data_IF_688346204749
#
_entry.id   IF_688346204749
#
_cell.length_a   1.000
_cell.length_b   1.000
_cell.length_c   1.000
_cell.angle_alpha   90.00
_cell.angle_beta   90.00
_cell.angle_gamma   90.00
#
_symmetry.space_group_name_H-M   'P 1'
#
loop_
_entity.id
_entity.type
_entity.pdbx_description
1 polymer ?
#
# COMPACT_ATOMS: atom_id res chain seq x y z
N UNK A 1 20.31 5.86 -7.93
CA UNK A 1 18.87 6.24 -8.80
C UNK A 1 18.19 5.47 -7.89
N UNK A 2 17.20 5.77 -7.03
CA UNK A 2 16.00 5.39 -6.23
C UNK A 2 14.80 5.40 -6.87
N UNK A 3 13.88 4.75 -6.41
CA UNK A 3 12.71 4.36 -6.83
C UNK A 3 11.55 5.77 -6.94
N UNK A 4 11.83 6.25 -5.97
CA UNK A 4 11.09 7.74 -5.80
C UNK A 4 11.85 8.71 -6.66
N UNK A 5 12.84 8.82 -7.22
CA UNK A 5 13.57 9.45 -8.37
C UNK A 5 12.75 9.00 -9.75
N UNK A 6 12.68 7.63 -9.67
CA UNK A 6 12.63 6.99 -11.39
C UNK A 6 10.91 7.74 -11.45
N UNK A 7 10.07 6.90 -9.97
CA UNK A 7 8.87 7.56 -10.16
C UNK A 7 8.33 8.79 -10.72
N UNK A 8 8.93 9.97 -10.07
CA UNK A 8 9.12 11.18 -10.10
C UNK A 8 9.34 11.64 -11.78
N UNK A 9 10.60 11.40 -12.45
CA UNK A 9 11.08 11.18 -13.37
C UNK A 9 10.17 10.75 -14.97
N UNK A 10 9.51 9.60 -14.18
CA UNK A 10 8.06 9.51 -15.01
C UNK A 10 6.87 9.94 -15.14
N UNK A 11 6.32 10.27 -13.94
CA UNK A 11 5.71 11.39 -13.69
C UNK A 11 5.21 12.41 -14.54
N UNK A 12 6.16 13.32 -14.21
CA UNK A 12 6.74 14.31 -14.83
C UNK A 12 6.36 14.08 -16.40
N UNK A 13 6.52 13.21 -17.02
CA UNK A 13 6.80 12.99 -18.84
C UNK A 13 5.15 12.24 -18.91
N UNK A 14 4.47 12.03 -17.92
CA UNK A 14 3.23 11.11 -18.19
C UNK A 14 1.87 12.28 -18.89
N UNK A 15 1.64 11.02 -20.05
CA UNK A 15 0.43 11.90 -21.07
C UNK A 15 -0.83 10.73 -20.49
N UNK A 16 -1.10 9.72 -20.08
CA UNK A 16 -1.97 8.86 -19.80
C UNK A 16 -2.68 8.92 -18.50
N UNK A 17 -4.03 8.95 -18.09
CA UNK A 17 -4.86 8.87 -17.15
C UNK A 17 -4.79 7.36 -15.98
N UNK A 18 -3.96 6.25 -16.49
CA UNK A 18 -4.47 5.04 -15.94
C UNK A 18 -3.70 5.08 -14.54
N UNK A 19 -4.30 3.48 -13.73
CA UNK A 19 -3.88 3.54 -12.67
C UNK A 19 -2.83 3.12 -12.18
N UNK A 20 -2.05 3.32 -11.11
CA UNK A 20 -0.47 3.37 -11.23
C UNK A 20 -0.79 1.98 -10.14
N UNK A 21 0.48 0.86 -10.17
CA UNK A 21 0.48 0.19 -9.32
C UNK A 21 0.93 -0.43 -8.07
N UNK A 22 0.87 -0.28 -7.18
CA UNK A 22 1.75 -0.57 -5.70
C UNK A 22 1.60 -1.92 -5.05
N UNK A 23 2.38 -2.29 -5.06
CA UNK A 23 2.41 -3.80 -4.58
C UNK A 23 2.23 -5.12 -5.11
N UNK A 24 2.51 -5.31 -6.47
CA UNK A 24 2.31 -6.29 -7.17
C UNK A 24 3.66 -7.31 -7.23
N UNK A 25 4.48 -6.68 -7.12
CA UNK A 25 5.58 -7.89 -6.72
C UNK A 25 6.15 -7.98 -5.36
N UNK A 26 6.24 -6.98 -4.67
CA UNK A 26 6.64 -7.20 -2.93
C UNK A 26 5.62 -6.55 -2.45
N UNK A 27 5.02 -6.30 -0.64
CA UNK A 27 4.58 -5.91 0.01
C UNK A 27 5.04 -4.70 0.00
N UNK A 28 4.33 -3.38 0.04
CA UNK A 28 4.76 -2.15 0.00
C UNK A 28 5.23 -1.47 1.41
N UNK A 29 4.06 -2.44 2.65
CA UNK A 29 3.89 -2.01 3.63
C UNK A 29 4.60 -2.91 4.70
N UNK A 30 5.52 -3.80 4.66
CA UNK A 30 5.93 -4.75 5.56
C UNK A 30 7.04 -3.32 6.32
N UNK A 31 7.43 -4.33 8.33
CA UNK A 31 7.93 -3.33 8.92
C UNK A 31 8.92 -2.61 8.61
N UNK A 32 9.85 -3.56 7.18
CA UNK A 32 10.68 -2.38 7.04
C UNK A 32 10.53 -0.93 6.69
N UNK A 33 9.56 -0.80 5.69
CA UNK A 33 8.65 0.54 5.10
C UNK A 33 8.69 1.19 6.52
N UNK A 34 9.19 1.19 7.86
CA UNK A 34 8.69 2.30 9.03
C UNK A 34 10.24 2.34 8.97
N UNK A 35 11.06 1.91 8.71
CA UNK A 35 12.61 2.83 8.58
C UNK A 35 13.05 3.34 7.47
N UNK A 36 12.62 2.67 6.09
CA UNK A 36 13.24 3.29 4.70
C UNK A 36 12.11 4.36 4.69
N UNK A 37 10.68 4.19 4.52
CA UNK A 37 9.77 5.41 4.33
C UNK A 37 9.63 5.26 2.15
N UNK A 38 10.10 4.43 1.83
CA UNK A 38 10.30 4.65 0.49
C UNK A 38 8.92 4.10 -0.27
N UNK A 39 8.03 3.80 0.33
CA UNK A 39 6.59 3.92 -0.48
C UNK A 39 5.61 4.90 0.19
N UNK A 40 6.49 5.70 1.37
CA UNK A 40 5.58 6.88 1.96
C UNK A 40 5.95 7.91 1.10
N UNK A 41 7.52 7.96 0.70
CA UNK A 41 7.84 9.39 -0.70
C UNK A 41 7.22 8.76 -1.86
N UNK A 42 6.38 7.47 -2.28
CA UNK A 42 6.07 7.77 -3.36
C UNK A 42 4.05 7.78 -3.32
N UNK A 43 4.13 7.57 -2.00
CA UNK A 43 2.38 8.13 -2.20
C UNK A 43 2.44 9.60 -1.90
N UNK A 44 3.44 10.27 -1.58
CA UNK A 44 3.38 11.77 -1.73
C UNK A 44 3.73 12.21 -3.12
N UNK A 45 4.81 11.56 -4.02
CA UNK A 45 4.35 12.03 -5.22
C UNK A 45 2.99 11.73 -5.74
N UNK A 46 2.74 10.53 -5.84
CA UNK A 46 1.33 9.90 -6.42
C UNK A 46 0.10 10.98 -6.20
N UNK A 47 -0.15 11.59 -4.88
CA UNK A 47 -1.03 12.86 -4.21
C UNK A 47 -0.34 13.96 -5.28
N UNK A 48 1.01 14.21 -5.15
CA UNK A 48 1.37 15.56 -5.68
C UNK A 48 0.86 15.31 -7.17
N UNK A 49 0.91 14.24 -8.03
CA UNK A 49 0.75 14.17 -9.57
C UNK A 49 -0.66 13.80 -9.51
N UNK A 50 -1.47 13.38 -8.71
CA UNK A 50 -3.04 13.19 -9.03
C UNK A 50 -3.50 11.79 -9.54
N UNK A 51 -2.56 11.03 -9.84
CA UNK A 51 -2.80 9.63 -10.33
C UNK A 51 -3.50 8.94 -9.38
N UNK A 52 -4.42 8.26 -9.96
CA UNK A 52 -5.22 6.74 -9.45
C UNK A 52 -4.25 5.64 -9.27
N UNK A 53 -4.74 5.38 -7.69
CA UNK A 53 -3.95 4.03 -7.09
C UNK A 53 -4.83 2.97 -7.04
N UNK A 54 -3.88 1.91 -7.25
CA UNK A 54 -4.07 0.64 -6.87
C UNK A 54 -3.24 -0.33 -5.54
N UNK A 55 -3.43 -0.55 -4.43
CA UNK A 55 -2.58 -0.51 -3.61
C UNK A 55 -2.74 -2.42 -3.26
N UNK A 56 -1.77 -2.93 -3.58
CA UNK A 56 -2.01 -4.70 -2.97
C UNK A 56 -1.07 -4.74 -1.90
N UNK A 57 -1.77 -5.06 -0.96
CA UNK A 57 -0.76 -5.65 0.69
C UNK A 57 -1.07 -6.83 1.55
N UNK A 58 -0.75 -7.06 2.36
CA UNK A 58 -0.85 -8.08 3.25
C UNK A 58 -1.81 -7.34 4.67
N UNK A 59 -3.00 -7.75 4.71
CA UNK A 59 -3.70 -7.90 6.40
C UNK A 59 -2.93 -8.38 7.19
N UNK A 60 -1.60 -8.74 7.26
CA UNK A 60 -1.05 -9.49 8.48
C UNK A 60 -0.32 -7.97 8.67
N UNK A 61 0.14 -7.02 8.17
CA UNK A 61 0.94 -6.03 8.62
C UNK A 61 0.15 -4.83 8.54
N UNK A 62 0.03 -3.86 9.75
CA UNK A 62 -0.35 -2.56 10.36
C UNK A 62 0.55 -1.22 9.35
N UNK A 63 1.56 -1.36 8.94
CA UNK A 63 2.14 -0.49 8.61
C UNK A 63 0.87 0.62 7.50
N UNK A 64 0.22 0.26 6.83
CA UNK A 64 -0.09 0.99 5.86
C UNK A 64 -1.19 1.67 6.27
N UNK A 65 -1.40 2.09 7.85
CA UNK A 65 -2.24 2.67 8.31
C UNK A 65 -1.55 3.78 9.65
N UNK A 66 -0.11 3.66 9.26
CA UNK A 66 0.63 4.97 9.57
C UNK A 66 0.80 6.12 8.07
N UNK A 67 0.30 5.69 7.22
CA UNK A 67 -0.22 6.16 5.94
C UNK A 67 -1.35 6.55 6.04
N UNK A 68 -2.33 6.44 6.09
CA UNK A 68 -3.80 6.25 6.01
C UNK A 68 -4.31 8.25 5.92
N UNK A 69 -3.50 9.12 6.62
CA UNK A 69 -3.68 10.89 6.61
C UNK A 69 -3.38 10.78 5.09
N UNK A 70 -2.34 10.61 4.61
CA UNK A 70 -2.21 11.07 3.33
C UNK A 70 -2.66 9.89 2.25
N UNK A 71 -3.35 8.69 2.32
CA UNK A 71 -4.36 7.91 1.76
C UNK A 71 -5.65 8.27 1.77
N UNK A 72 -5.95 9.15 2.73
CA UNK A 72 -7.31 9.85 2.48
C UNK A 72 -7.49 11.28 2.07
N UNK A 73 -6.07 11.87 2.00
CA UNK A 73 -6.18 13.24 1.72
C UNK A 73 -5.46 13.23 -0.03
N UNK A 74 -5.73 11.85 -0.73
CA UNK A 74 -5.56 11.91 -2.14
C UNK A 74 -6.66 12.61 -2.61
N UNK A 75 -6.81 12.94 -3.65
CA UNK A 75 -7.98 13.22 -4.42
C UNK A 75 -8.37 12.57 -5.68
N UNK A 76 -7.51 12.16 -5.95
CA UNK A 76 -7.82 10.92 -7.00
C UNK A 76 -7.90 9.90 -6.35
N UNK A 77 -8.88 8.85 -7.29
CA UNK A 77 -9.25 7.43 -6.69
C UNK A 77 -8.11 6.42 -5.72
N UNK A 78 -8.21 5.94 -5.01
CA UNK A 78 -7.59 4.97 -3.96
C UNK A 78 -8.81 3.75 -4.02
N UNK A 79 -7.83 2.50 -4.57
CA UNK A 79 -8.25 0.95 -3.98
C UNK A 79 -6.81 0.48 -3.28
N UNK A 80 -7.88 -0.52 -2.20
CA UNK A 80 -7.01 -1.08 -1.13
C UNK A 80 -7.68 -2.18 -1.04
N UNK A 81 -6.58 -3.38 -2.06
CA UNK A 81 -6.69 -4.62 -2.06
C UNK A 81 -6.14 -5.34 -0.77
N UNK A 82 -6.63 -5.86 0.20
CA UNK A 82 -5.70 -6.63 1.40
C UNK A 82 -6.17 -8.01 1.15
N UNK A 83 -4.86 -8.68 1.29
CA UNK A 83 -4.93 -9.68 1.48
C UNK A 83 -5.52 -10.52 2.84
N UNK A 84 -6.40 -11.36 2.95
CA UNK A 84 -6.96 -11.27 4.18
C UNK A 84 -6.33 -12.87 4.88
N UNK A 85 -5.73 -13.94 4.17
CA UNK A 85 -5.78 -14.83 4.49
C UNK A 85 -4.74 -15.60 4.07
N UNK A 86 -3.62 -16.87 4.53
CA UNK A 86 -2.57 -17.19 4.15
C UNK A 86 -2.60 -18.57 4.56
N UNK A 87 -2.57 -19.85 4.37
CA UNK A 87 -2.16 -20.87 4.74
C UNK A 87 -2.04 -21.46 6.42
N UNK A 88 -1.04 -20.19 6.18
CA UNK A 88 0.07 -20.11 7.86
C UNK A 88 -1.34 -19.41 8.78
N UNK A 89 -1.92 -18.92 8.28
CA UNK A 89 -2.98 -17.90 8.73
C UNK A 89 -3.97 -17.95 9.13
N UNK A 90 -4.82 -19.41 8.48
CA UNK A 90 -5.74 -20.11 8.75
C UNK A 90 -5.59 -21.15 9.87
N UNK A 91 -4.16 -21.69 9.86
CA UNK A 91 -4.20 -22.35 10.80
C UNK A 91 -3.80 -22.27 12.19
N UNK A 92 -3.22 -20.47 12.36
CA UNK A 92 -2.93 -20.02 13.38
C UNK A 92 -3.95 -19.57 14.15
N UNK A 93 -5.25 -19.79 13.23
CA UNK A 93 -6.50 -18.95 13.39
C UNK A 93 -7.54 -20.22 14.07
N UNK A 94 -7.39 -21.22 13.30
CA UNK A 94 -8.15 -22.54 13.92
C UNK A 94 -7.66 -23.10 14.97
N UNK A 95 -6.41 -22.71 15.81
CA UNK A 95 -5.43 -23.15 17.00
C UNK A 95 -6.04 -22.09 17.85
N UNK A 96 -6.62 -20.85 17.69
CA UNK A 96 -8.00 -19.78 18.69
C UNK A 96 -6.98 -18.45 18.14
N UNK A 97 -5.93 -18.20 17.94
CA UNK A 97 -5.25 -17.14 17.32
C UNK A 97 -6.53 -15.79 16.75
N UNK A 98 -6.17 -14.43 17.50
CA UNK A 98 -6.68 -13.55 16.75
C UNK A 98 -6.03 -12.75 15.71
N UNK A 99 -6.73 -11.70 15.11
CA UNK A 99 -6.98 -11.54 13.90
C UNK A 99 -7.44 -9.93 13.37
N UNK A 100 -6.59 -8.87 13.55
CA UNK A 100 -6.73 -7.60 13.59
C UNK A 100 -7.02 -7.41 11.71
N UNK A 101 -6.95 -8.07 10.94
CA UNK A 101 -7.48 -7.87 9.83
C UNK A 101 -9.09 -8.70 9.54
N UNK A 102 -9.32 -9.29 10.30
CA UNK A 102 -10.90 -10.08 10.74
C UNK A 102 -11.28 -9.76 11.71
N UNK A 103 -10.40 -9.43 12.79
CA UNK A 103 -11.43 -8.62 13.62
C UNK A 103 -12.37 -6.94 13.08
N UNK A 104 -11.27 -6.36 12.03
CA UNK A 104 -12.09 -5.18 11.15
C UNK A 104 -12.80 -5.54 10.03
N UNK A 105 -13.46 -6.29 9.84
CA UNK A 105 -13.75 -6.69 8.51
C UNK A 105 -15.18 -6.81 9.28
N UNK A 106 -15.81 -7.26 9.94
CA UNK A 106 -16.66 -7.86 10.48
C UNK A 106 -17.46 -6.75 11.37
#
# INVERSE_FOLDING_TARGET
>A
MNIVSLLEDYLSNRMDDGYLYLGSVCDPFMELEREYRLTGKCLELIRRYRIPLVITTSAASNVILDYIKILKSMESRVIVVAELSRIPFLEAMNGGGRHTGIDHAN
#
